data_IF_733881201311
#
_entry.id   IF_733881201311
#
_cell.length_a   1.000
_cell.length_b   1.000
_cell.length_c   1.000
_cell.angle_alpha   90.00
_cell.angle_beta   90.00
_cell.angle_gamma   90.00
#
_symmetry.space_group_name_H-M   'P 1'
#
loop_
_entity.id
_entity.type
_entity.pdbx_description
1 polymer ?
#
# COMPACT_ATOMS: atom_id res chain seq x y z
N UNK A 1 13.49 16.22 2.38
CA UNK A 1 12.11 15.30 1.63
C UNK A 1 11.31 15.52 2.54
N UNK A 2 9.87 15.54 2.40
CA UNK A 2 8.71 15.17 3.24
C UNK A 2 8.42 14.63 4.02
N UNK A 3 8.16 14.35 4.77
CA UNK A 3 7.69 12.96 6.04
C UNK A 3 6.67 11.93 5.21
N UNK A 4 6.77 10.78 4.45
CA UNK A 4 5.92 9.80 4.36
C UNK A 4 4.67 9.75 4.74
N UNK A 5 3.52 9.64 4.20
CA UNK A 5 2.21 9.20 4.57
C UNK A 5 2.34 7.75 4.60
N UNK A 6 2.25 7.76 5.92
CA UNK A 6 1.88 6.52 6.68
C UNK A 6 0.57 5.84 6.47
N UNK A 7 0.47 4.73 5.88
CA UNK A 7 -1.52 3.97 5.71
C UNK A 7 -1.10 2.91 6.35
N UNK A 8 -2.52 2.10 6.50
CA UNK A 8 -2.93 1.14 7.18
C UNK A 8 -4.16 0.11 5.91
N UNK A 9 -4.00 -0.80 5.32
CA UNK A 9 -4.92 -1.38 4.78
C UNK A 9 -6.06 -2.47 5.69
N UNK A 10 -7.27 -2.07 5.45
CA UNK A 10 -8.45 -3.01 6.12
C UNK A 10 -8.84 -3.98 5.21
N UNK A 11 -7.93 -4.91 4.93
CA UNK A 11 -8.43 -5.71 3.51
C UNK A 11 -7.10 -6.56 3.04
N UNK A 12 -6.97 -7.72 2.92
CA UNK A 12 -5.69 -7.63 1.43
C UNK A 12 -6.30 -8.85 0.41
N UNK A 13 -7.86 -8.17 0.75
CA UNK A 13 -8.11 -9.50 -0.63
C UNK A 13 -8.10 -8.40 -2.36
N UNK A 14 -8.33 -9.38 -3.57
CA UNK A 14 -8.15 -8.89 -4.77
C UNK A 14 -7.94 -7.67 -4.72
N UNK A 15 -8.93 -6.46 -4.39
CA UNK A 15 -8.68 -4.80 -4.18
C UNK A 15 -6.85 -4.60 -3.37
N UNK A 16 -6.81 -4.94 -2.52
CA UNK A 16 -5.79 -4.66 -1.16
C UNK A 16 -4.96 -5.19 -1.89
N UNK A 17 -4.24 -6.18 -2.82
CA UNK A 17 -3.21 -6.79 -3.30
C UNK A 17 -2.87 -6.03 -4.28
N UNK A 18 -3.89 -5.80 -5.12
CA UNK A 18 -4.13 -4.82 -6.38
C UNK A 18 -3.47 -3.68 -5.67
N UNK A 19 -3.87 -2.65 -4.95
CA UNK A 19 -3.54 -1.50 -4.04
C UNK A 19 -2.01 -1.61 -3.88
N UNK A 20 -1.53 -2.65 -3.17
CA UNK A 20 0.35 -3.00 -2.92
C UNK A 20 0.93 -2.77 -3.87
N UNK A 21 0.80 -3.65 -5.18
CA UNK A 21 1.06 -3.83 -6.34
C UNK A 21 1.31 -2.60 -6.67
N UNK A 22 0.39 -1.47 -6.98
CA UNK A 22 0.46 -0.41 -7.95
C UNK A 22 0.59 0.47 -7.10
N UNK A 23 1.29 0.75 -5.79
CA UNK A 23 1.78 1.69 -4.86
C UNK A 23 3.27 1.07 -5.26
N UNK A 24 3.64 0.17 -5.65
CA UNK A 24 5.12 -0.09 -5.42
C UNK A 24 5.17 -0.27 -7.05
N UNK A 25 5.09 -0.73 -7.96
CA UNK A 25 5.46 -0.55 -8.99
C UNK A 25 5.57 1.30 -9.91
N UNK A 26 4.31 1.71 -9.05
CA UNK A 26 4.42 3.56 -9.47
C UNK A 26 4.80 4.10 -8.81
N UNK A 27 5.29 4.13 -7.81
CA UNK A 27 6.19 4.64 -6.29
C UNK A 27 6.61 5.77 -7.09
N UNK A 28 7.27 6.04 -8.17
CA UNK A 28 7.84 7.33 -8.61
C UNK A 28 6.65 8.45 -8.96
N UNK A 29 5.64 8.18 -9.53
CA UNK A 29 4.58 8.83 -10.27
C UNK A 29 3.69 9.26 -9.43
N UNK A 30 3.58 8.58 -8.08
CA UNK A 30 2.49 8.34 -7.17
C UNK A 30 3.65 9.43 -6.11
N UNK A 31 4.76 9.39 -5.53
CA UNK A 31 5.66 10.39 -4.92
C UNK A 31 5.75 11.67 -5.82
N UNK A 32 5.47 12.21 -6.97
CA UNK A 32 5.38 13.14 -7.78
C UNK A 32 3.63 14.01 -7.87
N UNK A 33 3.18 12.80 -7.47
CA UNK A 33 1.82 13.55 -7.61
C UNK A 33 0.97 13.95 -6.24
N UNK A 34 1.65 12.88 -5.39
CA UNK A 34 1.22 13.06 -3.58
C UNK A 34 2.23 14.52 -3.22
N UNK A 35 3.54 14.53 -3.79
CA UNK A 35 4.57 15.42 -3.31
C UNK A 35 5.25 14.72 -1.53
N UNK A 36 5.02 13.37 -1.89
CA UNK A 36 5.50 12.96 -0.29
C UNK A 36 5.41 11.38 -1.27
N UNK A 37 5.98 10.41 0.09
CA UNK A 37 6.44 9.23 -0.15
C UNK A 37 5.08 8.55 0.16
N UNK A 38 4.11 7.48 -0.02
CA UNK A 38 3.15 6.74 0.35
C UNK A 38 4.00 5.27 1.14
N UNK A 39 3.73 4.98 1.99
CA UNK A 39 3.92 3.35 2.73
C UNK A 39 3.28 2.98 3.59
N UNK A 40 2.79 1.86 3.06
CA UNK A 40 2.09 1.21 3.65
C UNK A 40 2.71 -0.26 4.78
N UNK A 41 2.25 0.89 6.17
CA UNK A 41 3.09 0.13 7.28
C UNK A 41 2.31 -0.81 7.39
N UNK A 42 0.77 -0.92 7.78
CA UNK A 42 0.10 -2.21 8.45
C UNK A 42 -0.68 -2.58 7.43
N UNK A 43 -1.35 -4.00 7.58
CA UNK A 43 -2.53 -4.50 6.96
C UNK A 43 -3.59 -5.49 7.82
N UNK A 44 -4.90 -5.40 8.00
CA UNK A 44 -5.74 -6.24 8.86
C UNK A 44 -6.03 -6.62 7.36
N UNK A 45 -6.27 -8.09 7.88
CA UNK A 45 -7.19 -9.42 7.49
C UNK A 45 -7.58 -10.51 8.69
N UNK A 46 -8.12 -11.09 7.84
CA UNK A 46 -9.50 -12.15 8.88
C UNK A 46 -8.02 -13.29 8.73
N UNK A 47 -7.17 -13.52 7.71
CA UNK A 47 -6.37 -14.58 8.39
C UNK A 47 -5.08 -14.22 7.61
N UNK A 48 -3.83 -14.54 8.63
CA UNK A 48 -2.59 -13.84 8.50
C UNK A 48 -1.88 -14.60 7.82
N UNK A 49 -2.42 -16.25 7.65
CA UNK A 49 -2.28 -17.12 6.97
C UNK A 49 -2.04 -17.74 5.62
N UNK A 50 -3.17 -17.44 5.01
CA UNK A 50 -4.30 -17.12 4.11
C UNK A 50 -3.49 -16.86 2.89
N UNK A 51 -2.90 -17.06 1.80
CA UNK A 51 -2.43 -17.33 0.66
C UNK A 51 -3.56 -15.87 0.05
N UNK A 52 -3.00 -14.71 -0.87
CA UNK A 52 -3.18 -13.79 -1.28
C UNK A 52 -3.00 -13.45 -2.62
N UNK A 53 -1.82 -13.89 -3.33
CA UNK A 53 -1.54 -14.13 -4.46
C UNK A 53 0.15 -13.48 -4.07
#
# INVERSE_FOLDING_TARGET
>A
MPQPLRVALAGLGTVGGGVIKLLDENRALIERRAGRPIEVVAVSARDRSRDRG
#
